data_IF_419127792142
#
_entry.id   IF_419127792142
#
_cell.length_a   1.000
_cell.length_b   1.000
_cell.length_c   1.000
_cell.angle_alpha   90.00
_cell.angle_beta   90.00
_cell.angle_gamma   90.00
#
_symmetry.space_group_name_H-M   'P 1'
#
loop_
_entity.id
_entity.type
_entity.pdbx_description
1 polymer ?
#
# COMPACT_ATOMS: atom_id res chain seq x y z
N UNK A 1 44.30 -1.08 27.74
CA UNK A 1 42.93 -0.87 27.26
C UNK A 1 43.53 -0.43 26.20
N UNK A 2 43.42 -1.13 24.63
CA UNK A 2 43.23 -0.92 23.08
C UNK A 2 42.24 -0.98 22.72
N UNK A 3 41.52 -0.04 22.39
CA UNK A 3 40.22 0.56 21.47
C UNK A 3 40.25 1.16 20.64
N UNK A 4 40.59 1.31 18.94
CA UNK A 4 40.50 1.49 17.71
C UNK A 4 39.08 2.51 17.61
N UNK A 5 38.77 3.03 16.45
CA UNK A 5 38.99 3.91 16.00
C UNK A 5 38.17 4.79 15.71
N UNK A 6 38.46 6.05 15.33
CA UNK A 6 37.59 7.38 14.96
C UNK A 6 37.01 6.56 13.64
N UNK A 7 35.27 6.99 13.66
CA UNK A 7 34.53 6.98 11.94
C UNK A 7 35.04 8.06 11.25
N UNK A 8 36.20 7.53 10.09
CA UNK A 8 35.98 7.44 8.80
C UNK A 8 34.53 8.06 8.36
N UNK A 9 34.80 9.45 7.69
CA UNK A 9 33.87 10.29 6.84
C UNK A 9 33.18 9.15 5.68
N UNK A 10 32.63 8.25 5.97
CA UNK A 10 31.79 7.24 4.78
C UNK A 10 30.67 8.32 4.37
N UNK A 11 31.02 8.42 2.71
CA UNK A 11 29.81 8.09 2.41
C UNK A 11 28.95 7.37 2.69
N UNK A 12 28.11 7.38 3.61
CA UNK A 12 26.53 6.39 3.75
C UNK A 12 25.97 6.55 2.62
N UNK A 13 25.67 5.79 1.02
CA UNK A 13 24.85 5.49 0.67
C UNK A 13 23.60 4.74 1.92
N UNK A 14 22.91 5.69 2.29
CA UNK A 14 21.68 5.14 2.92
C UNK A 14 20.28 4.88 1.37
N UNK A 15 20.51 3.50 1.14
CA UNK A 15 19.64 2.68 0.65
C UNK A 15 17.84 2.40 1.53
N UNK A 16 16.91 2.84 0.52
CA UNK A 16 15.56 3.17 1.60
C UNK A 16 14.41 2.19 0.39
N UNK A 17 13.99 1.09 1.04
CA UNK A 17 12.82 0.39 -0.04
C UNK A 17 11.58 0.93 0.86
N UNK A 18 11.17 1.72 -0.34
CA UNK A 18 10.03 2.31 -0.44
C UNK A 18 8.86 1.34 -0.30
N UNK A 19 9.20 0.22 -1.32
CA UNK A 19 7.61 -0.61 -1.38
C UNK A 19 7.65 -1.69 -2.91
N UNK A 20 7.21 -2.06 -3.23
CA UNK A 20 6.74 -3.61 -4.11
C UNK A 20 6.22 -2.74 -5.41
N UNK A 21 6.26 -3.09 -6.70
CA UNK A 21 5.50 -2.69 -7.21
C UNK A 21 4.70 -3.50 -8.72
N UNK A 22 3.38 -3.78 -8.81
CA UNK A 22 3.14 -4.58 -9.90
C UNK A 22 3.35 -4.16 -11.16
N UNK A 23 4.16 -3.45 -11.79
CA UNK A 23 3.78 -2.50 -12.94
C UNK A 23 5.40 -2.57 -13.50
N UNK A 24 5.33 -2.76 -14.33
CA UNK A 24 7.19 -2.95 -15.41
C UNK A 24 7.64 -1.66 -15.63
N UNK A 25 6.61 -0.54 -16.03
CA UNK A 25 6.71 0.69 -16.56
C UNK A 25 7.29 1.50 -15.11
N UNK A 26 8.25 2.86 -15.88
CA UNK A 26 8.61 3.46 -14.43
C UNK A 26 7.34 4.74 -14.03
N UNK A 27 6.82 4.73 -13.31
CA UNK A 27 5.19 5.74 -13.40
C UNK A 27 5.86 6.24 -12.48
N UNK A 28 6.15 7.76 -12.57
CA UNK A 28 5.80 8.67 -11.31
C UNK A 28 4.77 8.85 -10.14
N UNK A 29 3.56 8.32 -10.77
CA UNK A 29 2.30 8.16 -10.35
C UNK A 29 2.47 6.79 -9.46
N UNK A 30 3.30 5.81 -9.40
CA UNK A 30 3.45 5.29 -8.93
C UNK A 30 4.54 5.51 -7.37
N UNK A 31 5.62 6.06 -7.93
CA UNK A 31 6.79 6.70 -6.62
C UNK A 31 6.10 7.37 -6.05
N UNK A 32 5.26 8.32 -6.32
CA UNK A 32 4.65 9.48 -5.47
C UNK A 32 4.13 9.09 -4.55
N UNK A 33 3.43 7.52 -4.48
CA UNK A 33 2.92 6.88 -3.80
C UNK A 33 3.64 6.72 -3.03
N UNK A 34 4.49 6.09 -3.00
CA UNK A 34 5.77 5.32 -2.45
C UNK A 34 6.68 6.39 -1.51
N UNK A 35 6.36 7.94 -1.79
CA UNK A 35 6.93 9.19 -1.17
C UNK A 35 6.97 9.02 0.03
N UNK A 36 5.68 8.93 0.04
CA UNK A 36 4.83 9.87 1.57
C UNK A 36 5.26 8.22 2.68
N UNK A 37 5.99 7.18 2.60
CA UNK A 37 6.18 6.16 3.49
C UNK A 37 7.22 6.61 4.39
N UNK A 38 8.19 7.45 3.88
CA UNK A 38 9.39 8.14 4.34
C UNK A 38 9.65 9.73 4.68
N UNK A 39 9.06 10.31 5.90
CA UNK A 39 9.28 12.00 5.61
C UNK A 39 10.55 12.35 5.09
N UNK A 40 11.38 12.23 5.03
CA UNK A 40 12.79 12.41 4.58
C UNK A 40 12.45 12.38 2.64
N UNK A 41 11.48 11.90 2.65
CA UNK A 41 10.74 11.84 0.67
C UNK A 41 9.39 12.51 0.69
N UNK A 42 8.56 12.86 1.51
CA UNK A 42 7.29 12.92 2.31
C UNK A 42 7.14 14.64 0.99
N UNK A 43 7.43 15.26 0.50
CA UNK A 43 7.76 16.42 -0.35
C UNK A 43 7.80 16.22 -1.66
N UNK A 44 8.19 15.06 -2.49
CA UNK A 44 8.00 14.22 -3.55
C UNK A 44 6.55 13.41 -3.59
N UNK A 45 5.81 13.71 -2.52
CA UNK A 45 4.65 12.89 -2.57
C UNK A 45 3.15 13.44 -3.61
N UNK A 46 3.45 14.88 -3.95
CA UNK A 46 3.10 15.40 -4.67
C UNK A 46 3.64 15.75 -6.27
N UNK A 47 2.54 15.72 -7.58
CA UNK A 47 2.74 16.02 -8.58
C UNK A 47 3.81 17.18 -8.66
N UNK A 48 5.22 16.80 -9.25
CA UNK A 48 5.94 18.37 -9.77
C UNK A 48 6.85 17.98 -10.79
N UNK A 49 6.43 19.06 -11.67
CA UNK A 49 7.62 18.33 -12.65
C UNK A 49 8.76 18.97 -12.43
N UNK A 50 9.19 19.35 -11.55
CA UNK A 50 11.12 20.04 -11.40
C UNK A 50 11.43 18.77 -10.75
N UNK A 51 10.92 17.99 -10.22
CA UNK A 51 11.44 16.51 -9.77
C UNK A 51 11.48 15.53 -10.31
N UNK A 52 10.66 15.00 -11.37
CA UNK A 52 10.35 14.86 -12.11
C UNK A 52 11.13 14.30 -13.46
N UNK A 53 12.70 13.15 -13.08
CA UNK A 53 13.44 13.33 -14.09
C UNK A 53 13.31 12.04 -15.25
N UNK A 54 13.34 12.23 -16.06
CA UNK A 54 12.92 11.13 -17.29
C UNK A 54 14.17 11.63 -17.91
N UNK A 55 15.47 10.99 -17.64
CA UNK A 55 16.63 10.58 -18.53
C UNK A 55 17.11 9.86 -18.88
N UNK A 56 16.58 8.83 -20.23
CA UNK A 56 16.50 7.45 -20.71
C UNK A 56 17.34 7.82 -21.77
N UNK A 57 18.41 8.44 -22.03
CA UNK A 57 19.59 8.45 -22.87
C UNK A 57 21.00 7.81 -22.52
N UNK A 58 21.63 7.62 -23.66
CA UNK A 58 23.22 6.68 -22.65
C UNK A 58 23.46 7.25 -21.80
N UNK A 59 23.61 8.84 -21.75
CA UNK A 59 24.71 9.58 -20.32
C UNK A 59 23.73 10.47 -19.62
N UNK A 60 22.29 9.81 -19.47
CA UNK A 60 21.35 10.60 -18.65
C UNK A 60 21.18 9.39 -17.28
N UNK A 61 20.69 10.54 -16.17
CA UNK A 61 20.62 9.79 -14.90
C UNK A 61 19.86 8.89 -14.67
N UNK A 62 19.11 8.78 -16.04
CA UNK A 62 18.01 7.65 -15.36
C UNK A 62 16.20 8.30 -15.32
N UNK A 63 15.61 7.51 -14.69
CA UNK A 63 14.17 8.05 -14.67
C UNK A 63 14.05 8.02 -12.93
N UNK A 64 14.43 8.68 -12.23
CA UNK A 64 13.65 8.95 -10.68
C UNK A 64 12.77 9.97 -10.36
N UNK A 65 12.54 10.18 -9.13
CA UNK A 65 11.64 10.99 -8.68
C UNK A 65 12.79 11.83 -7.44
N UNK A 66 12.99 13.30 -7.58
CA UNK A 66 13.93 13.61 -6.36
C UNK A 66 14.74 15.35 -7.08
N UNK A 67 15.14 15.92 -5.98
CA UNK A 67 15.67 17.35 -6.22
C UNK A 67 16.80 16.83 -7.36
N UNK A 68 17.79 15.92 -7.55
CA UNK A 68 18.54 16.12 -8.43
C UNK A 68 19.46 14.73 -8.51
N UNK A 69 20.21 14.16 -8.87
CA UNK A 69 21.00 12.96 -8.69
C UNK A 69 21.58 12.79 -7.79
N UNK A 70 22.52 13.92 -7.69
CA UNK A 70 23.91 14.14 -6.94
C UNK A 70 23.44 14.51 -5.09
N UNK A 71 22.16 14.82 -5.03
CA UNK A 71 22.06 15.52 -3.52
C UNK A 71 20.37 15.13 -3.43
N UNK A 72 20.43 14.81 -2.09
CA UNK A 72 19.01 14.80 -1.48
C UNK A 72 18.51 12.92 -1.42
N UNK A 73 17.25 12.93 -1.10
CA UNK A 73 16.90 11.56 -1.62
C UNK A 73 16.56 11.84 -3.14
N UNK A 74 16.65 10.44 -3.55
CA UNK A 74 15.93 10.27 -4.88
C UNK A 74 14.95 8.70 -4.74
N UNK A 75 14.00 8.76 -5.11
CA UNK A 75 13.06 7.73 -5.57
C UNK A 75 13.44 7.17 -6.99
N UNK A 76 13.54 5.92 -7.42
CA UNK A 76 14.05 5.36 -8.65
C UNK A 76 13.08 3.86 -8.44
N UNK A 77 13.53 3.33 -9.75
CA UNK A 77 12.52 1.75 -9.97
C UNK A 77 13.43 0.88 -10.32
N UNK A 78 13.42 -0.28 -9.61
CA UNK A 78 14.73 -1.15 -10.07
C UNK A 78 13.96 -2.31 -10.35
N UNK A 79 13.78 -2.94 -11.91
CA UNK A 79 13.55 -3.79 -12.63
C UNK A 79 14.01 -4.88 -11.57
N UNK A 80 13.35 -6.06 -11.22
CA UNK A 80 13.28 -7.65 -10.74
C UNK A 80 13.64 -8.27 -12.66
N UNK A 81 14.86 -8.54 -12.60
CA UNK A 81 14.97 -9.43 -14.20
C UNK A 81 15.49 -11.23 -13.31
N UNK A 82 16.09 -11.19 -11.91
CA UNK A 82 16.61 -12.29 -11.48
C UNK A 82 16.38 -12.00 -10.32
N UNK A 83 15.64 -12.96 -9.67
CA UNK A 83 15.32 -12.94 -8.17
C UNK A 83 16.11 -12.86 -7.28
N UNK A 84 17.17 -14.32 -7.38
CA UNK A 84 18.40 -14.45 -6.28
C UNK A 84 19.19 -13.54 -6.78
N UNK A 85 19.80 -12.48 -7.36
CA UNK A 85 20.16 -11.29 -7.57
C UNK A 85 19.76 -10.28 -6.97
N UNK A 86 18.27 -10.16 -7.09
CA UNK A 86 17.72 -8.76 -6.62
C UNK A 86 17.43 -9.06 -5.17
N UNK A 87 17.21 -10.18 -4.65
CA UNK A 87 17.86 -10.73 -3.10
C UNK A 87 18.86 -10.43 -2.63
N UNK A 88 19.75 -10.50 -3.24
CA UNK A 88 21.29 -10.23 -2.63
C UNK A 88 21.25 -9.16 -2.73
N UNK A 89 21.05 -8.55 -3.38
CA UNK A 89 21.64 -6.72 -3.59
C UNK A 89 21.02 -5.79 -2.55
N UNK A 90 19.47 -6.64 -2.65
CA UNK A 90 18.09 -5.62 -1.54
C UNK A 90 18.96 -6.24 -0.25
N UNK A 91 19.17 -7.10 0.32
CA UNK A 91 19.31 -8.22 1.35
C UNK A 91 20.33 -6.97 2.53
N UNK A 92 21.63 -6.42 1.83
CA UNK A 92 21.99 -5.57 2.67
C UNK A 92 21.52 -4.49 3.03
N UNK A 93 20.44 -3.86 2.21
CA UNK A 93 19.95 -2.67 2.78
C UNK A 93 18.79 -3.07 3.48
N UNK A 94 18.00 -4.28 3.79
CA UNK A 94 16.97 -4.73 4.38
C UNK A 94 17.55 -5.28 5.57
N UNK A 95 18.61 -5.14 5.99
CA UNK A 95 19.23 -6.31 7.16
C UNK A 95 18.93 -5.17 8.48
N UNK A 96 18.91 -4.03 8.03
CA UNK A 96 18.70 -3.25 8.71
C UNK A 96 17.27 -2.60 9.04
N UNK A 97 16.37 -2.88 9.72
CA UNK A 97 14.48 -2.65 9.98
C UNK A 97 14.27 -0.94 9.52
N UNK A 98 15.26 0.28 9.90
CA UNK A 98 15.52 1.18 9.80
C UNK A 98 15.24 1.63 7.90
N UNK A 99 16.20 1.00 7.39
CA UNK A 99 16.01 1.08 5.94
C UNK A 99 14.87 0.34 5.25
N UNK A 100 13.74 0.16 5.50
CA UNK A 100 12.37 -0.62 5.34
C UNK A 100 11.56 0.61 5.65
N UNK A 101 11.11 1.23 4.90
CA UNK A 101 9.99 2.26 4.74
C UNK A 101 8.59 1.89 4.42
N UNK A 102 8.09 0.63 3.95
CA UNK A 102 6.89 0.19 3.79
C UNK A 102 6.14 0.93 4.09
N UNK A 103 5.48 1.68 3.72
CA UNK A 103 4.10 2.36 3.93
C UNK A 103 3.48 1.89 4.61
N UNK A 104 2.32 2.77 5.60
CA UNK A 104 1.29 1.72 6.50
C UNK A 104 0.35 0.81 5.60
N UNK A 105 1.03 -0.59 4.87
CA UNK A 105 0.40 -0.74 4.44
C UNK A 105 -0.44 -1.75 5.83
N UNK A 106 -1.03 -1.04 7.14
CA UNK A 106 -2.15 -1.24 7.13
C UNK A 106 -3.04 -1.61 5.59
N UNK A 107 -2.29 -3.03 5.65
CA UNK A 107 -3.53 -4.32 5.01
C UNK A 107 -4.66 -3.10 5.68
N UNK A 108 -5.57 -2.92 4.87
CA UNK A 108 -6.89 -2.88 5.86
C UNK A 108 -7.66 -3.98 6.27
N UNK A 109 -7.30 -4.50 7.28
CA UNK A 109 -7.54 -5.01 8.55
C UNK A 109 -8.00 -3.73 9.53
N UNK A 110 -9.24 -3.12 9.28
CA UNK A 110 -9.87 -2.70 10.39
C UNK A 110 -9.82 -3.29 11.68
N UNK A 111 -8.80 -2.99 12.29
CA UNK A 111 -9.26 -3.56 14.12
C UNK A 111 -9.99 -2.70 14.59
N UNK A 112 -10.83 -1.90 13.48
CA UNK A 112 -11.80 -1.21 14.81
C UNK A 112 -13.35 -1.32 13.39
N UNK A 113 -13.38 -2.68 12.97
CA UNK A 113 -14.80 -2.57 12.25
C UNK A 113 -16.12 -2.72 13.33
N UNK A 114 -16.66 -1.83 13.23
CA UNK A 114 -18.08 -1.66 14.01
C UNK A 114 -18.86 -2.82 13.49
N UNK A 115 -19.11 -3.73 14.02
CA UNK A 115 -19.93 -4.98 13.85
C UNK A 115 -21.86 -4.74 13.99
N UNK A 116 -22.50 -5.20 13.12
CA UNK A 116 -23.88 -5.03 13.63
C UNK A 116 -24.25 -6.11 13.01
N UNK A 117 -25.22 -7.24 14.24
CA UNK A 117 -25.11 -8.55 14.03
C UNK A 117 -26.61 -8.83 13.73
N UNK A 118 -27.46 -9.11 13.00
CA UNK A 118 -28.10 -10.10 13.28
C UNK A 118 -28.73 -11.17 12.89
N UNK A 119 -28.73 -11.83 14.25
CA UNK A 119 -28.26 -13.57 13.95
C UNK A 119 -27.61 -14.23 12.65
N UNK A 120 -28.22 -13.51 11.33
CA UNK A 120 -28.08 -14.82 10.40
C UNK A 120 -27.25 -13.80 9.07
N UNK A 121 -27.37 -12.45 9.65
CA UNK A 121 -26.38 -11.54 8.75
C UNK A 121 -25.06 -10.47 9.82
N UNK A 122 -24.07 -10.01 9.12
CA UNK A 122 -23.20 -9.39 9.95
C UNK A 122 -22.57 -7.77 8.75
N UNK A 123 -22.91 -6.90 9.32
CA UNK A 123 -22.59 -5.74 8.57
C UNK A 123 -21.27 -5.21 9.17
N UNK A 124 -20.36 -5.02 8.24
CA UNK A 124 -19.23 -4.84 8.90
C UNK A 124 -18.74 -3.37 8.20
N UNK A 125 -18.14 -2.47 9.05
CA UNK A 125 -17.22 -1.48 7.96
C UNK A 125 -15.79 -2.27 7.75
N UNK A 126 -15.24 -2.39 6.43
CA UNK A 126 -14.58 -3.40 5.67
C UNK A 126 -13.62 -2.08 4.99
N UNK A 127 -14.08 -0.52 5.37
CA UNK A 127 -12.86 0.54 5.23
C UNK A 127 -13.84 2.36 5.18
N UNK A 128 -12.69 2.96 5.39
CA UNK A 128 -13.31 4.62 5.35
C UNK A 128 -14.66 4.34 4.01
N UNK A 129 -14.54 3.93 2.86
CA UNK A 129 -15.50 3.94 2.09
C UNK A 129 -15.94 3.17 1.47
N UNK A 130 -16.33 1.69 2.63
CA UNK A 130 -17.06 0.79 2.10
C UNK A 130 -17.18 -0.32 3.64
N UNK A 131 -18.83 -0.70 3.53
CA UNK A 131 -18.86 -1.92 4.43
C UNK A 131 -19.37 -3.30 3.74
N UNK A 132 -19.13 -4.34 4.04
CA UNK A 132 -19.45 -5.49 4.13
C UNK A 132 -20.52 -6.43 4.53
N UNK A 133 -21.53 -7.26 3.43
CA UNK A 133 -22.30 -7.99 4.39
C UNK A 133 -22.13 -9.11 4.48
N UNK A 134 -21.91 -10.12 5.84
CA UNK A 134 -21.55 -11.76 5.73
C UNK A 134 -22.51 -11.70 6.51
N UNK A 135 -22.79 -13.38 5.56
CA UNK A 135 -24.25 -14.63 6.04
C UNK A 135 -24.70 -15.00 5.10
N UNK A 136 -25.85 -15.65 4.96
CA UNK A 136 -26.59 -16.65 3.99
C UNK A 136 -27.30 -15.69 3.52
N UNK A 137 -26.25 -15.06 2.34
CA UNK A 137 -26.93 -13.92 1.53
C UNK A 137 -27.75 -14.39 -0.23
N UNK A 138 -27.49 -15.91 -0.14
CA UNK A 138 -27.92 -16.74 -0.92
C UNK A 138 -29.24 -16.31 -1.85
N UNK A 139 -30.49 -16.88 -0.84
CA UNK A 139 -31.80 -16.04 -1.18
C UNK A 139 -31.85 -14.43 -1.73
N UNK A 140 -31.11 -13.65 -1.17
CA UNK A 140 -31.37 -12.33 -0.97
C UNK A 140 -30.19 -11.77 -2.12
N UNK A 141 -29.80 -12.70 -3.02
CA UNK A 141 -28.36 -12.32 -3.84
C UNK A 141 -29.00 -11.15 -4.74
N UNK A 142 -30.13 -11.15 -5.49
CA UNK A 142 -30.55 -10.17 -6.77
C UNK A 142 -30.83 -8.80 -6.11
N UNK A 143 -31.47 -9.20 -4.72
CA UNK A 143 -31.59 -7.25 -4.11
C UNK A 143 -30.25 -6.90 -3.79
N UNK A 144 -29.29 -7.57 -3.19
CA UNK A 144 -28.35 -7.06 -2.70
C UNK A 144 -27.20 -6.77 -4.48
N UNK A 145 -27.61 -7.49 -5.17
CA UNK A 145 -26.88 -6.64 -6.52
C UNK A 145 -27.47 -5.34 -7.02
N UNK A 146 -29.06 -5.45 -7.13
CA UNK A 146 -30.24 -4.17 -7.01
C UNK A 146 -29.44 -3.34 -6.13
N UNK A 147 -29.21 -3.37 -5.17
CA UNK A 147 -28.91 -2.27 -4.34
C UNK A 147 -27.16 -1.89 -4.82
N UNK A 148 -26.67 -2.42 -5.63
CA UNK A 148 -25.45 -1.88 -6.33
C UNK A 148 -24.02 -2.99 -5.26
N UNK A 149 -24.51 -3.78 -4.50
CA UNK A 149 -23.44 -4.43 -3.99
C UNK A 149 -22.83 -5.21 -5.19
N UNK A 150 -21.28 -5.51 -4.82
CA UNK A 150 -20.32 -6.96 -5.10
C UNK A 150 -20.19 -7.88 -4.40
N UNK A 151 -20.35 -9.00 -5.54
CA UNK A 151 -20.24 -10.49 -4.04
C UNK A 151 -18.27 -10.43 -4.15
N UNK A 152 -17.87 -10.85 -3.07
CA UNK A 152 -16.63 -11.07 -3.70
C UNK A 152 -16.70 -12.50 -1.91
N UNK A 153 -15.85 -13.84 -3.13
CA UNK A 153 -15.94 -15.11 -2.12
C UNK A 153 -14.31 -15.05 -1.32
N UNK A 154 -13.51 -14.06 -1.37
CA UNK A 154 -12.20 -13.53 -0.30
C UNK A 154 -12.56 -11.93 0.60
N UNK A 155 -13.45 -12.22 0.37
CA UNK A 155 -12.97 -10.69 1.61
C UNK A 155 -13.15 -11.25 2.91
N UNK A 156 -11.71 -10.56 4.39
CA UNK A 156 -11.37 -10.88 4.78
C UNK A 156 -12.19 -10.37 6.19
N UNK A 157 -12.63 -11.44 6.98
CA UNK A 157 -13.56 -11.05 8.55
C UNK A 157 -12.96 -11.61 9.60
N UNK A 158 -12.64 -11.20 10.77
CA UNK A 158 -12.37 -12.19 11.89
C UNK A 158 -10.73 -12.66 10.99
N UNK A 159 -10.13 -12.44 10.49
CA UNK A 159 -8.54 -12.87 10.36
C UNK A 159 -8.78 -14.24 9.48
N UNK A 160 -10.02 -14.17 8.95
CA UNK A 160 -10.54 -15.50 8.23
C UNK A 160 -11.17 -15.32 6.55
N UNK A 161 -10.87 -16.05 5.14
CA UNK A 161 -11.80 -15.60 4.63
C UNK A 161 -12.94 -16.23 4.25
N UNK A 162 -13.72 -15.37 3.84
CA UNK A 162 -15.21 -15.68 3.80
C UNK A 162 -15.73 -14.45 2.66
N UNK A 163 -17.27 -15.59 1.77
CA UNK A 163 -17.62 -14.74 1.01
C UNK A 163 -18.70 -13.71 1.89
N UNK A 164 -19.07 -13.01 0.68
CA UNK A 164 -19.49 -11.72 1.27
C UNK A 164 -20.20 -10.84 0.05
N UNK A 165 -20.54 -9.69 0.35
CA UNK A 165 -20.88 -8.50 -0.49
C UNK A 165 -20.14 -7.34 0.13
N UNK A 166 -19.74 -6.62 -1.16
CA UNK A 166 -19.15 -5.19 -0.57
C UNK A 166 -19.91 -4.18 -1.05
N UNK A 167 -20.01 -2.90 -0.28
CA UNK A 167 -21.06 -2.38 -0.85
C UNK A 167 -20.21 -0.42 -0.22
N UNK A 168 -20.27 0.26 -1.18
CA UNK A 168 -20.16 1.39 -0.93
C UNK A 168 -20.39 2.39 0.58
N UNK A 169 -19.86 2.98 1.61
CA UNK A 169 -20.07 3.36 2.46
C UNK A 169 -21.22 4.00 2.88
N UNK A 170 -21.82 4.21 1.49
CA UNK A 170 -22.99 5.81 1.38
C UNK A 170 -24.23 4.98 1.37
N UNK A 171 -24.25 3.24 1.49
CA UNK A 171 -25.69 2.64 1.52
C UNK A 171 -25.18 1.90 2.95
N UNK A 172 -24.40 2.22 3.80
CA UNK A 172 -24.78 1.59 4.70
C UNK A 172 -26.23 1.70 5.93
N UNK A 173 -26.43 2.80 6.08
CA UNK A 173 -27.76 3.33 6.66
C UNK A 173 -28.88 2.53 5.82
N UNK A 174 -28.64 2.35 4.27
CA UNK A 174 -29.79 1.56 3.77
C UNK A 174 -29.76 0.52 4.17
N UNK A 175 -28.57 -0.76 4.20
CA UNK A 175 -28.10 -1.84 4.26
C UNK A 175 -28.81 -2.34 6.29
N UNK A 176 -28.63 -1.00 7.16
CA UNK A 176 -28.83 -1.48 8.41
C UNK A 176 -30.49 -1.62 8.74
N UNK A 177 -31.05 -0.56 7.72
CA UNK A 177 -32.50 -1.06 7.84
C UNK A 177 -33.14 -1.90 7.11
N UNK A 178 -32.20 -2.34 6.28
CA UNK A 178 -32.80 -3.61 5.50
C UNK A 178 -32.62 -4.96 6.16
N UNK A 179 -31.14 -4.89 6.87
CA UNK A 179 -31.21 -5.95 8.02
C UNK A 179 -31.79 -6.02 8.98
N UNK A 180 -32.78 -5.04 9.53
CA UNK A 180 -33.55 -4.66 11.23
C UNK A 180 -32.29 -4.32 11.99
N UNK A 181 -30.93 -3.63 11.32
CA UNK A 181 -29.54 -3.72 12.50
C UNK A 181 -30.02 -1.92 13.09
N UNK A 182 -30.59 -2.01 13.80
CA UNK A 182 -30.93 -0.76 14.70
C UNK A 182 -30.33 -0.18 15.65
#
# INVERSE_FOLDING_TARGET
MRRTPLPSTSLFFKGLILGFSKHKRDLFSEMRKYASHFEGTAYLSEKNEKYEHREKYSMGAGYYLGRSKYSGWIIEKIPVYNREQTIKDLAYTAGEEENIRLGNAIATHPDKQSEQTDGNYTLVEYSEKAVAVFGETRAIKEELKAMGGRFNSRLIHNGKKSAGWIFPKSQEERLAHYFGLN
#
